data_IF_251122355194
#
_entry.id   IF_251122355194
#
_cell.length_a   1.000
_cell.length_b   1.000
_cell.length_c   1.000
_cell.angle_alpha   90.00
_cell.angle_beta   90.00
_cell.angle_gamma   90.00
#
_symmetry.space_group_name_H-M   'P 1'
#
loop_
_entity.id
_entity.type
_entity.pdbx_description
1 polymer ?
#
# COMPACT_ATOMS: atom_id res chain seq x y z
N UNK A 1 -27.24 5.22 -31.68
CA UNK A 1 -26.68 6.13 -30.45
C UNK A 1 -24.96 5.77 -30.07
N UNK A 2 -24.12 5.86 -31.07
CA UNK A 2 -22.45 5.85 -31.06
C UNK A 2 -21.80 6.09 -29.62
N UNK A 3 -21.21 5.29 -29.01
CA UNK A 3 -21.20 5.10 -27.38
C UNK A 3 -19.49 5.79 -27.98
N UNK A 4 -19.26 7.29 -28.08
CA UNK A 4 -18.04 7.61 -27.88
C UNK A 4 -17.38 7.35 -26.65
N UNK A 5 -16.05 6.55 -26.95
CA UNK A 5 -15.23 5.45 -26.07
C UNK A 5 -14.29 7.29 -25.82
N UNK A 6 -13.88 7.17 -24.83
CA UNK A 6 -13.10 8.38 -24.26
C UNK A 6 -11.61 8.00 -25.28
N UNK A 7 -10.78 9.20 -25.60
CA UNK A 7 -9.90 8.93 -25.98
C UNK A 7 -8.57 8.50 -24.89
N UNK A 8 -7.83 7.56 -25.29
CA UNK A 8 -6.80 7.20 -24.27
C UNK A 8 -5.62 8.20 -24.32
N UNK A 9 -5.85 8.25 -23.38
CA UNK A 9 -4.49 9.21 -22.51
C UNK A 9 -2.79 8.33 -23.42
N UNK A 10 -2.71 9.38 -24.55
CA UNK A 10 -1.29 9.15 -25.08
C UNK A 10 -0.23 8.78 -23.99
N UNK A 11 0.62 7.81 -24.29
CA UNK A 11 1.48 7.83 -23.14
C UNK A 11 2.74 8.92 -23.08
N UNK A 12 2.42 9.89 -22.30
CA UNK A 12 3.59 10.86 -22.24
C UNK A 12 5.00 10.24 -22.24
N UNK A 13 5.94 10.31 -23.11
CA UNK A 13 6.82 9.50 -23.57
C UNK A 13 7.82 10.44 -22.30
N UNK A 14 8.07 9.63 -20.86
CA UNK A 14 8.86 9.59 -19.58
C UNK A 14 9.82 9.13 -20.16
N UNK A 15 10.78 9.85 -19.81
CA UNK A 15 12.46 9.83 -19.84
C UNK A 15 13.46 10.52 -18.88
N UNK A 16 14.67 10.18 -18.81
CA UNK A 16 15.65 11.04 -18.29
C UNK A 16 17.04 11.12 -19.03
N UNK A 17 17.64 12.08 -18.39
CA UNK A 17 18.90 12.44 -19.30
C UNK A 17 19.85 12.32 -18.07
N UNK A 18 20.84 11.05 -18.97
CA UNK A 18 21.96 11.11 -17.99
C UNK A 18 23.25 12.37 -17.69
N UNK A 19 23.19 12.29 -15.84
CA UNK A 19 24.03 13.37 -15.59
C UNK A 19 22.92 14.56 -14.98
N UNK A 20 21.90 14.67 -15.28
CA UNK A 20 20.99 15.70 -15.05
C UNK A 20 20.70 15.18 -13.92
N UNK A 21 20.26 16.25 -13.04
CA UNK A 21 19.86 16.19 -11.31
C UNK A 21 18.34 16.08 -11.41
N UNK A 22 17.76 15.50 -10.68
CA UNK A 22 16.50 15.21 -10.63
C UNK A 22 15.95 16.80 -10.05
N UNK A 23 14.72 16.99 -9.94
CA UNK A 23 14.03 18.30 -9.12
C UNK A 23 13.77 17.82 -7.67
N UNK A 24 13.97 16.69 -7.46
CA UNK A 24 13.77 15.78 -5.86
C UNK A 24 14.52 15.71 -4.95
N UNK A 25 14.75 15.23 -3.71
CA UNK A 25 15.89 14.92 -2.80
C UNK A 25 15.20 13.89 -2.10
N UNK A 26 16.04 13.11 -1.42
CA UNK A 26 15.61 11.92 -0.33
C UNK A 26 14.87 12.14 0.79
N UNK A 27 13.75 11.85 0.62
CA UNK A 27 12.65 12.48 1.77
C UNK A 27 12.08 11.40 1.95
N UNK A 28 10.63 11.52 2.84
CA UNK A 28 9.78 10.46 3.29
C UNK A 28 9.26 9.89 2.34
N UNK A 29 8.96 9.83 1.05
CA UNK A 29 8.26 9.63 -0.44
C UNK A 29 9.34 9.09 -1.06
N UNK A 30 10.51 9.76 -1.20
CA UNK A 30 12.12 9.23 -1.93
C UNK A 30 12.64 7.96 -1.84
N UNK A 31 13.34 7.58 -2.31
CA UNK A 31 14.53 7.08 -2.15
C UNK A 31 15.43 6.63 -2.93
N UNK A 32 16.75 6.88 -3.63
CA UNK A 32 17.93 6.78 -4.49
C UNK A 32 18.41 5.30 -4.26
N UNK A 33 18.57 4.56 -4.87
CA UNK A 33 19.61 3.29 -5.38
C UNK A 33 20.39 3.24 -6.52
N UNK A 34 21.92 3.33 -6.61
CA UNK A 34 22.77 3.16 -7.60
C UNK A 34 22.76 2.18 -8.03
N UNK A 35 21.80 0.58 -7.30
CA UNK A 35 22.07 -0.62 -7.61
C UNK A 35 20.65 -1.23 -7.61
N UNK A 36 20.73 -2.66 -7.97
CA UNK A 36 19.05 -3.38 -8.51
C UNK A 36 18.90 -4.58 -7.70
N UNK A 37 19.89 -4.51 -6.29
CA UNK A 37 19.44 -5.58 -5.40
C UNK A 37 18.24 -5.57 -4.90
N UNK A 38 16.98 -6.08 -4.91
CA UNK A 38 15.36 -6.21 -4.05
C UNK A 38 15.75 -6.80 -2.98
N UNK A 39 16.24 -8.22 -3.11
CA UNK A 39 16.06 -8.89 -1.42
C UNK A 39 17.35 -9.06 -1.01
N UNK A 40 17.75 -8.92 0.34
CA UNK A 40 18.76 -9.35 0.99
C UNK A 40 19.79 -10.77 0.80
N UNK A 41 19.34 -11.38 0.43
CA UNK A 41 19.96 -12.48 -0.28
C UNK A 41 21.24 -11.92 -1.88
N UNK A 42 20.26 -11.30 -2.15
CA UNK A 42 21.05 -10.85 -3.45
C UNK A 42 21.99 -9.48 -3.50
N UNK A 43 22.25 -9.29 -2.03
CA UNK A 43 23.38 -8.39 -1.80
C UNK A 43 24.55 -9.43 -1.88
N UNK A 44 25.54 -8.96 -2.45
CA UNK A 44 26.88 -10.23 -1.99
C UNK A 44 27.58 -9.74 -0.39
N UNK A 45 28.25 -10.80 -0.27
CA UNK A 45 28.57 -10.92 0.99
C UNK A 45 30.32 -9.88 1.80
N UNK A 46 30.65 -9.36 0.27
CA UNK A 46 32.09 -8.55 0.32
C UNK A 46 31.53 -7.17 0.67
N UNK A 47 29.93 -6.53 -0.01
CA UNK A 47 29.57 -5.79 0.74
C UNK A 47 28.84 -5.46 1.99
N UNK A 48 29.57 -6.23 2.94
CA UNK A 48 29.28 -6.58 4.67
C UNK A 48 31.14 -5.88 4.62
N UNK A 49 31.27 -4.59 5.69
CA UNK A 49 32.44 -4.75 6.24
C UNK A 49 32.17 -5.36 7.57
N UNK A 50 33.50 -5.95 7.61
CA UNK A 50 33.44 -7.30 8.81
C UNK A 50 33.71 -6.49 10.44
N UNK A 51 34.66 -5.05 10.53
CA UNK A 51 34.75 -5.06 11.18
C UNK A 51 33.57 -4.46 12.03
N UNK A 52 32.65 -3.83 11.77
CA UNK A 52 31.66 -2.60 12.21
C UNK A 52 29.97 -3.88 12.08
N UNK A 53 30.22 -4.39 10.81
CA UNK A 53 29.26 -5.55 10.43
C UNK A 53 28.09 -4.42 9.71
N UNK A 54 28.45 -2.99 9.27
CA UNK A 54 27.92 -2.52 8.41
C UNK A 54 28.16 -2.57 6.81
N UNK A 55 26.49 -2.63 6.37
CA UNK A 55 26.32 -2.91 5.29
C UNK A 55 26.85 -1.53 4.32
N UNK A 56 27.34 -1.50 3.20
CA UNK A 56 27.87 -0.45 2.14
C UNK A 56 26.58 -0.58 1.09
N UNK A 57 25.81 -1.04 1.32
CA UNK A 57 24.69 -1.72 0.08
C UNK A 57 23.08 -2.40 1.41
N UNK A 58 22.49 -1.97 1.36
CA UNK A 58 20.81 -2.37 1.59
C UNK A 58 20.22 -2.49 0.63
N UNK A 59 19.64 -3.52 0.73
CA UNK A 59 18.21 -4.11 0.14
C UNK A 59 17.35 -3.23 -0.40
N UNK A 60 17.04 -3.03 -1.89
CA UNK A 60 15.41 -2.33 -1.74
C UNK A 60 14.43 -2.78 -1.12
N UNK A 61 13.79 -3.74 -0.54
CA UNK A 61 12.90 -4.51 -0.12
C UNK A 61 13.19 -3.57 1.17
N UNK A 62 13.96 -3.27 1.89
CA UNK A 62 13.80 -2.50 3.32
C UNK A 62 12.79 -1.05 3.05
N UNK A 63 13.41 -0.60 2.01
CA UNK A 63 12.61 0.65 1.95
C UNK A 63 11.42 0.50 1.78
N UNK A 64 11.35 -0.40 0.47
CA UNK A 64 9.73 -0.74 0.61
C UNK A 64 8.35 -0.96 1.68
N UNK A 65 9.60 -1.43 2.39
CA UNK A 65 8.68 -1.97 3.88
C UNK A 65 8.62 -0.58 4.63
N UNK A 66 9.77 0.05 4.51
CA UNK A 66 9.47 1.17 5.05
C UNK A 66 7.92 2.24 4.39
N UNK A 67 8.08 2.61 3.68
CA UNK A 67 6.78 3.19 2.51
C UNK A 67 5.47 2.45 2.68
N UNK A 68 5.50 1.22 2.70
CA UNK A 68 4.46 0.61 2.91
C UNK A 68 4.16 0.94 5.01
N UNK A 69 4.79 0.28 5.44
CA UNK A 69 4.41 0.82 7.18
C UNK A 69 4.10 2.44 7.39
N UNK A 70 4.33 3.29 6.60
CA UNK A 70 4.86 4.60 6.84
C UNK A 70 3.65 5.15 6.46
N UNK A 71 2.73 4.73 5.41
CA UNK A 71 1.29 4.62 5.08
C UNK A 71 1.25 5.90 4.09
N UNK A 72 2.06 6.64 3.89
CA UNK A 72 2.26 7.69 3.09
C UNK A 72 2.62 7.09 1.23
N UNK A 73 2.92 5.82 1.60
CA UNK A 73 3.65 5.63 0.01
C UNK A 73 5.01 6.20 -0.11
N UNK A 74 5.70 6.36 -1.35
CA UNK A 74 6.73 6.14 -1.85
C UNK A 74 7.28 5.42 -3.24
N UNK A 75 8.38 6.26 -3.85
CA UNK A 75 8.98 5.48 -4.63
C UNK A 75 10.42 5.48 -4.49
N UNK A 76 10.94 3.79 -4.86
CA UNK A 76 12.48 3.80 -4.87
C UNK A 76 13.00 3.97 -6.61
N UNK A 77 14.16 5.40 -6.34
CA UNK A 77 14.54 5.35 -7.88
C UNK A 77 15.92 4.44 -8.02
N UNK A 78 16.01 3.31 -8.67
CA UNK A 78 17.30 2.43 -8.95
C UNK A 78 17.38 3.27 -10.42
N UNK A 79 18.70 3.27 -10.01
CA UNK A 79 19.52 3.99 -11.40
C UNK A 79 19.71 5.71 -11.16
N UNK A 80 19.63 5.94 -10.08
CA UNK A 80 19.89 7.68 -9.36
C UNK A 80 20.63 7.93 -8.66
N UNK A 81 21.66 8.36 -8.40
CA UNK A 81 22.87 8.41 -7.10
C UNK A 81 22.19 9.38 -6.04
N UNK A 82 22.81 9.07 -4.81
CA UNK A 82 22.80 10.01 -3.75
C UNK A 82 21.94 11.39 -3.98
N UNK A 83 23.31 12.00 -4.46
CA UNK A 83 23.57 13.17 -4.87
C UNK A 83 21.81 13.56 -6.08
N UNK A 84 21.21 12.91 -6.20
CA UNK A 84 20.09 12.60 -7.41
C UNK A 84 20.59 13.17 -8.97
N UNK A 85 22.22 12.91 -9.23
CA UNK A 85 22.30 12.63 -10.25
C UNK A 85 21.92 11.07 -11.05
N UNK A 86 21.28 11.47 -12.42
CA UNK A 86 20.88 10.17 -12.94
C UNK A 86 21.68 9.22 -13.63
N UNK A 87 22.02 8.10 -13.52
CA UNK A 87 22.95 7.45 -14.29
C UNK A 87 22.58 6.12 -14.90
N UNK A 88 20.79 5.82 -14.61
CA UNK A 88 20.47 5.02 -15.06
C UNK A 88 21.70 3.47 -15.12
N UNK A 89 20.17 2.18 -14.97
CA UNK A 89 20.91 0.81 -14.73
C UNK A 89 20.97 0.33 -16.07
N UNK A 90 22.26 -0.30 -17.10
CA UNK A 90 21.70 -0.88 -17.67
C UNK A 90 21.01 -2.09 -17.58
N UNK A 91 20.03 -2.09 -18.67
CA UNK A 91 19.02 -3.74 -18.46
C UNK A 91 18.67 -3.99 -19.67
N UNK A 92 19.10 -5.90 -20.18
CA UNK A 92 18.31 -5.88 -21.48
C UNK A 92 16.84 -6.26 -20.97
N UNK A 93 16.28 -6.77 -22.50
CA UNK A 93 14.65 -7.54 -21.61
C UNK A 93 14.70 -8.23 -20.41
N UNK A 94 15.24 -9.46 -20.44
CA UNK A 94 15.94 -10.52 -19.81
C UNK A 94 16.00 -9.89 -18.25
N UNK A 95 16.99 -8.72 -18.60
CA UNK A 95 16.86 -8.45 -16.77
C UNK A 95 15.71 -7.69 -16.30
N UNK A 96 15.60 -6.36 -16.95
CA UNK A 96 14.07 -6.23 -16.39
C UNK A 96 13.04 -7.03 -16.59
N UNK A 97 13.17 -8.21 -16.82
CA UNK A 97 11.99 -9.37 -16.56
C UNK A 97 12.65 -9.92 -15.24
N UNK A 98 14.16 -10.52 -15.02
CA UNK A 98 14.46 -10.79 -13.92
C UNK A 98 13.92 -10.14 -12.99
N UNK A 99 14.16 -8.35 -12.94
CA UNK A 99 14.25 -7.64 -11.75
C UNK A 99 12.83 -7.56 -11.10
N UNK A 100 11.60 -7.64 -12.32
CA UNK A 100 10.17 -7.49 -12.21
C UNK A 100 10.12 -8.65 -11.30
N UNK A 101 10.25 -10.38 -11.33
CA UNK A 101 10.73 -11.45 -10.73
C UNK A 101 10.77 -11.42 -9.30
N UNK A 102 11.95 -10.67 -8.60
CA UNK A 102 12.96 -10.84 -7.96
C UNK A 102 12.08 -9.32 -6.98
N UNK A 103 11.34 -8.58 -7.32
CA UNK A 103 10.36 -7.66 -6.71
C UNK A 103 8.87 -8.15 -5.95
N UNK A 104 8.79 -9.08 -6.95
CA UNK A 104 7.31 -9.58 -7.56
C UNK A 104 7.48 -10.73 -5.68
N UNK A 105 9.10 -11.79 -5.87
CA UNK A 105 9.43 -12.66 -5.10
C UNK A 105 10.00 -12.11 -3.51
N UNK A 106 9.93 -11.03 -3.60
CA UNK A 106 10.38 -10.31 -2.63
C UNK A 106 9.08 -10.21 -1.54
N UNK A 107 7.94 -9.09 -2.45
CA UNK A 107 6.89 -8.70 -1.99
C UNK A 107 6.58 -9.96 -1.33
N UNK A 108 6.43 -11.18 -1.90
CA UNK A 108 5.71 -12.16 -1.43
C UNK A 108 6.24 -12.99 -0.19
N UNK A 109 7.64 -12.57 -0.16
CA UNK A 109 8.07 -13.01 1.49
C UNK A 109 7.93 -12.63 2.38
N UNK A 110 7.38 -11.33 2.30
CA UNK A 110 6.71 -10.38 3.46
C UNK A 110 5.48 -10.89 3.60
N UNK A 111 5.39 -10.12 5.36
CA UNK A 111 4.40 -11.04 6.38
C UNK A 111 3.95 -9.53 6.84
N UNK A 112 2.80 -9.83 6.50
CA UNK A 112 1.70 -10.47 5.56
C UNK A 112 2.16 -10.28 4.32
N UNK A 113 2.23 -10.97 3.08
CA UNK A 113 2.48 -10.77 1.73
C UNK A 113 1.74 -9.88 1.05
N UNK A 114 2.40 -8.97 0.58
CA UNK A 114 2.03 -7.23 -0.21
C UNK A 114 1.14 -7.98 -1.54
N UNK A 115 0.25 -7.60 -1.60
CA UNK A 115 -0.70 -7.47 -3.29
C UNK A 115 -0.14 -6.37 -3.91
N UNK A 116 -0.09 -6.69 -5.45
CA UNK A 116 0.32 -5.91 -6.78
C UNK A 116 -0.23 -5.10 -6.70
N UNK A 117 -1.47 -4.95 -6.10
CA UNK A 117 -2.21 -3.91 -6.29
C UNK A 117 -1.85 -2.13 -5.71
N UNK A 118 -0.66 -3.00 -4.63
CA UNK A 118 -0.37 -1.80 -3.65
C UNK A 118 0.95 -1.21 -4.17
N UNK A 119 1.88 -1.75 -5.31
CA UNK A 119 2.76 -1.28 -5.51
C UNK A 119 2.97 -1.60 -7.18
N UNK A 120 3.83 -0.53 -7.98
CA UNK A 120 3.97 -0.51 -9.28
C UNK A 120 5.37 -0.62 -9.70
N UNK A 121 5.72 -0.90 -10.44
CA UNK A 121 7.07 -0.45 -11.15
C UNK A 121 7.07 -0.30 -13.04
N UNK A 122 8.15 0.89 -13.24
CA UNK A 122 8.57 1.06 -14.47
C UNK A 122 9.56 1.71 -14.61
N UNK A 123 10.02 1.09 -15.94
CA UNK A 123 11.10 1.10 -16.46
C UNK A 123 11.66 2.34 -17.54
N UNK A 124 11.77 3.22 -16.87
CA UNK A 124 11.86 4.65 -17.79
C UNK A 124 13.13 4.98 -18.67
N UNK A 125 13.35 4.90 -19.52
CA UNK A 125 14.90 5.10 -20.37
C UNK A 125 15.16 6.22 -19.89
N UNK A 126 16.70 6.13 -19.92
CA UNK A 126 17.72 7.43 -19.64
C UNK A 126 18.38 7.79 -21.13
N UNK A 127 18.29 9.37 -21.48
CA UNK A 127 18.41 9.13 -22.76
C UNK A 127 20.32 9.25 -22.69
N UNK A 128 20.90 9.16 -23.76
CA UNK A 128 22.19 10.41 -23.23
C UNK A 128 22.09 11.23 -23.99
N UNK A 129 22.84 12.36 -23.43
CA UNK A 129 23.10 13.70 -24.27
C UNK A 129 22.37 13.84 -25.10
N UNK A 130 23.46 13.30 -26.16
CA UNK A 130 22.85 13.40 -28.01
C UNK A 130 21.39 13.19 -28.42
N UNK A 131 21.01 12.03 -27.82
CA UNK A 131 19.62 11.23 -27.63
C UNK A 131 18.47 12.14 -27.95
N UNK A 132 17.59 11.97 -29.01
CA UNK A 132 16.22 12.37 -28.67
C UNK A 132 14.80 11.86 -28.41
N UNK A 133 15.22 10.73 -28.75
CA UNK A 133 14.50 9.49 -28.20
C UNK A 133 14.94 8.33 -27.78
N UNK A 134 14.17 7.51 -27.26
CA UNK A 134 15.10 6.35 -26.89
C UNK A 134 14.98 5.13 -27.99
N UNK A 135 16.09 4.37 -28.45
CA UNK A 135 16.19 3.71 -29.48
C UNK A 135 16.74 2.78 -29.47
N UNK A 136 15.88 1.44 -28.98
CA UNK A 136 16.82 0.21 -29.11
C UNK A 136 15.64 -0.59 -29.57
N UNK A 137 15.66 -1.47 -30.90
CA UNK A 137 15.43 -2.51 -31.17
C UNK A 137 15.91 -3.46 -31.07
N UNK A 138 16.40 -4.68 -30.17
CA UNK A 138 16.79 -5.63 -29.81
C UNK A 138 15.54 -6.77 -29.77
N UNK A 139 15.24 -7.78 -30.64
CA UNK A 139 14.39 -8.46 -31.20
C UNK A 139 14.81 -9.21 -30.03
N UNK A 140 13.96 -9.86 -29.25
CA UNK A 140 14.01 -10.67 -27.94
C UNK A 140 13.29 -11.87 -28.27
N UNK A 141 13.90 -13.51 -28.29
CA UNK A 141 13.10 -14.22 -28.49
C UNK A 141 12.01 -14.93 -27.20
N UNK A 142 10.78 -15.10 -27.81
CA UNK A 142 10.10 -14.79 -26.43
C UNK A 142 10.31 -16.34 -25.83
N UNK A 143 10.67 -17.57 -26.21
CA UNK A 143 10.89 -18.59 -25.54
C UNK A 143 12.11 -18.50 -24.48
N UNK A 144 13.13 -17.90 -25.08
CA UNK A 144 13.77 -17.45 -23.74
C UNK A 144 13.54 -16.52 -22.59
N UNK A 145 12.86 -15.83 -22.95
CA UNK A 145 12.22 -14.78 -22.04
C UNK A 145 11.63 -15.93 -20.51
N UNK A 146 11.34 -17.06 -20.95
CA UNK A 146 10.30 -17.78 -20.37
C UNK A 146 10.96 -18.77 -19.60
N UNK A 147 12.70 -18.80 -20.02
CA UNK A 147 13.53 -19.78 -19.02
C UNK A 147 13.43 -18.82 -17.48
N UNK A 148 13.36 -19.64 -16.69
CA UNK A 148 13.55 -19.68 -15.15
C UNK A 148 14.68 -18.62 -14.88
N UNK A 149 14.61 -17.91 -14.08
CA UNK A 149 15.31 -17.06 -13.57
C UNK A 149 15.94 -17.43 -11.74
N UNK A 150 17.60 -16.95 -11.66
CA UNK A 150 17.84 -17.41 -10.24
C UNK A 150 17.62 -16.03 -9.52
N UNK A 151 16.49 -16.53 -8.66
CA UNK A 151 16.25 -15.41 -7.49
C UNK A 151 16.84 -15.58 -5.83
N UNK A 152 16.99 -14.64 -5.50
CA UNK A 152 17.26 -14.44 -4.45
C UNK A 152 19.07 -15.31 -3.96
N UNK A 153 19.78 -14.35 -4.91
CA UNK A 153 20.92 -15.14 -4.60
C UNK A 153 21.50 -13.63 -5.10
N UNK A 154 23.22 -13.76 -4.62
CA UNK A 154 24.47 -12.50 -5.12
C UNK A 154 24.72 -13.17 -6.20
N UNK A 155 24.63 -14.29 -6.81
CA UNK A 155 25.44 -14.99 -7.97
C UNK A 155 24.71 -14.62 -9.35
N UNK A 156 25.89 -14.43 -10.44
CA UNK A 156 24.72 -14.32 -11.56
C UNK A 156 23.99 -15.11 -11.94
N UNK A 157 22.77 -14.82 -12.69
CA UNK A 157 21.85 -14.99 -13.82
C UNK A 157 22.20 -15.17 -15.14
N UNK A 158 21.35 -16.35 -16.10
CA UNK A 158 21.64 -16.69 -17.28
C UNK A 158 21.57 -15.25 -17.84
N UNK A 159 20.91 -14.55 -17.47
CA UNK A 159 20.00 -13.65 -18.20
C UNK A 159 21.45 -12.02 -18.15
N UNK A 160 22.10 -12.26 -16.93
CA UNK A 160 23.65 -11.55 -16.66
C UNK A 160 24.64 -12.37 -17.80
N UNK A 161 24.76 -13.35 -17.78
CA UNK A 161 25.72 -14.08 -18.46
C UNK A 161 25.19 -13.28 -20.03
N UNK A 162 24.02 -13.39 -20.65
CA UNK A 162 23.82 -13.23 -21.92
C UNK A 162 23.43 -12.00 -22.27
N UNK A 163 23.48 -10.78 -21.31
CA UNK A 163 24.03 -9.36 -21.19
C UNK A 163 25.26 -9.00 -21.35
N UNK A 164 26.23 -9.76 -21.07
CA UNK A 164 27.64 -9.67 -20.72
C UNK A 164 28.10 -10.31 -22.04
N UNK A 165 27.68 -11.37 -22.81
CA UNK A 165 27.94 -11.79 -23.73
C UNK A 165 27.43 -11.16 -25.17
N UNK A 166 26.32 -10.39 -24.74
CA UNK A 166 26.05 -9.47 -25.92
C UNK A 166 26.72 -7.66 -25.98
N UNK A 167 27.52 -7.92 -24.60
CA UNK A 167 28.04 -6.53 -24.43
C UNK A 167 29.56 -7.11 -25.27
N UNK A 168 30.04 -7.95 -24.98
CA UNK A 168 31.65 -8.46 -25.68
C UNK A 168 31.21 -8.04 -27.40
N UNK A 169 29.89 -8.50 -27.65
CA UNK A 169 29.20 -8.70 -29.36
C UNK A 169 29.28 -7.40 -29.70
N UNK A 170 29.47 -5.67 -28.68
CA UNK A 170 29.08 -4.63 -29.17
C UNK A 170 27.84 -4.37 -28.67
N UNK A 171 26.61 -4.91 -28.43
CA UNK A 171 25.85 -4.81 -28.37
C UNK A 171 25.34 -3.85 -26.80
N UNK A 172 24.92 -2.70 -26.81
CA UNK A 172 25.52 -1.99 -25.61
C UNK A 172 23.58 -1.79 -25.16
N UNK A 173 22.84 -2.49 -24.16
CA UNK A 173 21.80 -1.95 -23.71
C UNK A 173 21.32 -0.78 -23.44
N UNK A 174 20.39 -0.54 -23.62
CA UNK A 174 19.75 1.06 -22.92
C UNK A 174 19.66 1.11 -21.60
N UNK A 175 19.74 2.08 -20.80
CA UNK A 175 19.95 2.58 -19.69
C UNK A 175 18.53 2.95 -19.19
N UNK A 176 17.89 2.40 -17.34
CA UNK A 176 16.90 2.99 -17.65
C UNK A 176 17.02 3.17 -15.71
N UNK A 177 16.29 4.03 -16.06
CA UNK A 177 15.71 4.36 -13.90
C UNK A 177 14.54 3.48 -13.84
N UNK A 178 14.42 2.88 -12.73
CA UNK A 178 13.39 1.84 -12.32
C UNK A 178 13.26 2.49 -11.34
N UNK A 179 11.38 3.44 -11.37
CA UNK A 179 10.81 3.66 -10.65
C UNK A 179 9.68 2.39 -9.54
N UNK A 180 9.70 2.30 -8.51
CA UNK A 180 9.37 1.14 -7.95
C UNK A 180 8.59 2.22 -6.94
N UNK A 181 6.88 2.20 -7.07
CA UNK A 181 5.96 3.20 -6.24
C UNK A 181 5.41 2.23 -5.56
N UNK A 182 5.29 2.77 -4.46
CA UNK A 182 4.41 1.72 -2.93
C UNK A 182 3.63 2.67 -3.45
N UNK A 183 1.79 2.52 -3.31
CA UNK A 183 0.94 3.48 -3.10
C UNK A 183 0.52 4.00 -1.96
N UNK A 184 0.22 5.01 -1.76
CA UNK A 184 -0.47 5.21 -0.21
C UNK A 184 -1.72 4.36 0.39
N UNK A 185 -1.42 4.32 1.59
CA UNK A 185 -2.73 3.36 2.05
C UNK A 185 -3.98 3.69 2.36
N UNK A 186 -5.42 3.60 1.29
CA UNK A 186 -6.05 3.67 2.10
C UNK A 186 -6.85 2.39 1.90
N UNK A 187 -7.57 3.10 3.55
CA UNK A 187 -8.24 1.98 4.42
C UNK A 187 -9.56 2.17 4.06
N UNK A 188 -10.32 2.63 3.17
CA UNK A 188 -11.58 2.89 2.52
C UNK A 188 -11.27 1.85 1.68
N UNK A 189 -10.32 1.09 0.82
CA UNK A 189 -10.92 0.57 -0.36
C UNK A 189 -10.79 -0.75 -0.10
N UNK A 190 -12.06 -1.38 -0.30
CA UNK A 190 -12.10 -3.26 -0.08
C UNK A 190 -11.09 -4.24 -0.06
N UNK A 191 -10.28 -3.62 -1.16
CA UNK A 191 -9.14 -4.68 -1.16
C UNK A 191 -8.03 -4.32 -0.21
N UNK A 192 -8.27 -3.46 0.61
CA UNK A 192 -7.18 -3.10 2.11
C UNK A 192 -8.03 -3.88 2.91
N UNK A 193 -9.07 -3.36 3.08
CA UNK A 193 -9.97 -4.08 4.11
C UNK A 193 -9.83 -5.43 4.38
N UNK A 194 -9.89 -6.55 3.03
CA UNK A 194 -10.08 -7.72 3.57
C UNK A 194 -8.57 -7.93 3.65
N UNK A 195 -7.46 -7.50 3.72
CA UNK A 195 -6.21 -8.01 4.03
C UNK A 195 -6.40 -7.49 5.57
N UNK A 196 -7.22 -6.78 6.59
CA UNK A 196 -7.13 -6.52 7.70
C UNK A 196 -7.85 -7.30 8.21
N UNK A 197 -7.19 -8.12 9.34
CA UNK A 197 -7.88 -8.88 10.32
C UNK A 197 -9.42 -8.34 10.84
N UNK A 198 -10.20 -9.06 11.23
CA UNK A 198 -11.86 -8.54 11.79
C UNK A 198 -11.65 -7.88 12.97
N UNK A 199 -10.68 -7.38 13.47
CA UNK A 199 -10.36 -6.15 14.48
C UNK A 199 -11.59 -5.34 14.79
N UNK A 200 -12.09 -4.97 15.61
CA UNK A 200 -13.02 -4.16 15.75
C UNK A 200 -12.71 -2.74 15.85
N UNK A 201 -11.26 -2.80 15.74
CA UNK A 201 -10.36 -1.37 16.01
C UNK A 201 -9.38 -1.48 14.66
N UNK A 202 -9.53 -0.44 13.97
CA UNK A 202 -8.55 -0.57 12.86
C UNK A 202 -7.29 -0.37 13.12
N UNK A 203 -6.14 -1.03 13.30
CA UNK A 203 -5.01 -0.14 13.66
C UNK A 203 -4.33 -0.41 12.11
N UNK A 204 -3.43 0.34 11.86
CA UNK A 204 -2.83 0.34 10.58
C UNK A 204 -2.02 -1.08 10.38
N UNK A 205 -1.72 -1.87 8.95
CA UNK A 205 -1.48 -2.44 8.67
C UNK A 205 0.32 -2.85 8.44
N UNK A 206 1.12 -3.66 9.28
CA UNK A 206 2.10 -3.73 9.25
C UNK A 206 2.37 -4.82 8.68
N UNK A 207 3.71 -4.41 8.16
CA UNK A 207 4.99 -5.46 6.93
C UNK A 207 6.06 -5.66 8.07
N UNK A 208 5.95 -6.74 8.18
CA UNK A 208 7.82 -7.23 8.15
C UNK A 208 7.62 -7.96 7.10
N UNK A 209 9.47 -7.16 6.81
CA UNK A 209 10.17 -7.35 5.48
C UNK A 209 10.59 -9.35 5.24
N UNK A 210 11.54 -9.74 4.32
CA UNK A 210 11.65 -10.73 4.09
C UNK A 210 12.73 -11.15 5.27
N UNK A 211 13.70 -10.39 5.84
CA UNK A 211 14.58 -10.83 7.04
C UNK A 211 13.77 -10.98 8.25
N UNK A 212 12.46 -10.41 8.15
CA UNK A 212 11.83 -10.79 9.70
C UNK A 212 11.97 -9.47 10.50
N UNK A 213 12.28 -8.16 10.02
CA UNK A 213 12.26 -6.87 10.72
C UNK A 213 11.31 -5.94 10.41
N UNK A 214 11.00 -5.06 11.17
CA UNK A 214 10.00 -3.91 10.90
C UNK A 214 10.90 -2.59 10.35
N UNK A 215 10.44 -2.48 9.19
CA UNK A 215 10.76 -0.80 9.21
C UNK A 215 9.83 -0.16 8.62
N UNK A 216 10.42 1.35 9.34
CA UNK A 216 9.58 2.71 9.14
C UNK A 216 10.30 3.83 8.53
N UNK A 217 10.08 4.53 7.43
CA UNK A 217 10.24 5.27 7.12
C UNK A 217 10.32 6.90 7.64
N UNK A 218 11.46 7.23 8.73
CA UNK A 218 11.05 8.65 9.14
C UNK A 218 11.94 9.77 8.78
N UNK A 219 11.44 11.39 7.89
CA UNK A 219 12.28 12.16 8.04
C UNK A 219 13.32 11.72 6.82
N UNK A 220 13.62 11.10 5.62
CA UNK A 220 14.77 10.70 4.80
C UNK A 220 15.23 9.23 5.14
N UNK A 221 15.14 8.84 6.51
CA UNK A 221 15.99 7.85 7.52
C UNK A 221 15.23 6.82 7.66
N UNK A 222 15.52 5.39 7.46
CA UNK A 222 14.85 4.13 7.67
C UNK A 222 15.16 3.27 8.99
N UNK A 223 14.08 3.74 10.25
CA UNK A 223 14.27 3.29 11.39
C UNK A 223 13.67 1.33 11.40
N UNK A 224 14.67 0.64 12.28
CA UNK A 224 13.80 -0.52 12.42
C UNK A 224 13.20 -0.37 14.08
N UNK A 225 11.70 -1.08 13.67
CA UNK A 225 10.66 -1.19 15.09
C UNK A 225 10.94 -2.63 15.75
N UNK A 226 11.14 -2.85 16.85
CA UNK A 226 10.76 -3.93 17.74
C UNK A 226 9.20 -4.12 17.96
N UNK A 227 8.68 -5.35 17.80
CA UNK A 227 7.08 -5.50 18.53
C UNK A 227 6.99 -5.23 19.13
N UNK A 228 7.77 -4.39 20.12
CA UNK A 228 6.97 -3.73 21.79
C UNK A 228 6.92 -2.13 20.90
N UNK A 229 7.70 -1.92 20.25
CA UNK A 229 7.71 0.02 19.71
C UNK A 229 6.39 0.10 18.79
N UNK A 230 6.05 -1.19 17.92
CA UNK A 230 4.82 -1.00 16.85
C UNK A 230 3.52 -1.31 18.33
N UNK A 231 4.05 -2.23 18.92
CA UNK A 231 2.69 -2.33 20.20
C UNK A 231 2.50 -0.80 20.52
N UNK A 232 3.49 -0.37 20.90
CA UNK A 232 3.26 1.34 21.68
C UNK A 232 3.11 2.13 20.90
N UNK A 233 3.45 2.07 19.53
CA UNK A 233 3.06 3.00 18.23
C UNK A 233 1.70 2.73 17.67
N UNK A 234 0.69 1.59 18.04
CA UNK A 234 -0.30 1.47 17.72
C UNK A 234 -1.38 1.68 19.13
N UNK A 235 -0.57 1.97 19.65
CA UNK A 235 -1.52 2.32 21.03
C UNK A 235 -1.51 3.60 21.08
N UNK A 236 -0.97 4.38 20.77
CA UNK A 236 -0.59 6.07 20.28
C UNK A 236 -1.84 6.21 19.74
N UNK A 237 -1.27 5.86 18.82
CA UNK A 237 -2.12 6.19 17.54
C UNK A 237 -3.61 5.77 17.84
N UNK A 238 -4.26 4.55 18.13
CA UNK A 238 -5.22 4.29 18.52
C UNK A 238 -5.71 5.49 19.65
N UNK A 239 -5.10 5.73 20.84
CA UNK A 239 -5.60 6.85 21.34
C UNK A 239 -5.33 8.20 21.32
N UNK A 240 -4.88 8.87 19.95
CA UNK A 240 -4.94 9.95 19.55
C UNK A 240 -5.42 10.03 18.72
N UNK A 241 -6.00 9.15 17.72
CA UNK A 241 -6.72 9.37 16.66
C UNK A 241 -8.09 8.85 16.84
N UNK A 242 -7.76 7.70 17.18
CA UNK A 242 -9.61 6.42 17.09
C UNK A 242 -10.11 7.09 18.07
N UNK A 243 -9.51 7.18 19.57
CA UNK A 243 -10.91 7.18 20.69
C UNK A 243 -11.52 8.40 20.48
N UNK A 244 -10.91 9.30 20.38
CA UNK A 244 -11.91 10.35 19.89
C UNK A 244 -13.16 10.06 19.10
N UNK A 245 -12.86 9.55 18.11
CA UNK A 245 -14.10 9.19 17.08
C UNK A 245 -15.30 8.35 17.73
N UNK A 246 -14.48 6.87 18.68
CA UNK A 246 -15.00 5.73 19.08
C UNK A 246 -16.06 6.68 20.01
N UNK A 247 -15.19 7.83 21.05
CA UNK A 247 -16.03 8.13 22.00
C UNK A 247 -17.04 9.26 21.73
N UNK A 248 -17.34 10.11 20.20
CA UNK A 248 -17.94 10.46 19.60
C UNK A 248 -18.98 9.74 19.17
N UNK A 249 -19.13 8.52 19.02
CA UNK A 249 -20.01 7.88 18.11
C UNK A 249 -20.40 7.12 19.84
N UNK A 250 -19.97 6.79 20.37
CA UNK A 250 -20.43 6.23 21.39
C UNK A 250 -21.44 7.26 21.90
N UNK A 251 -20.94 8.71 22.33
CA UNK A 251 -22.06 9.51 22.45
C UNK A 251 -22.85 9.75 22.04
N UNK A 252 -23.04 9.71 20.50
CA UNK A 252 -24.15 9.71 19.50
C UNK A 252 -25.25 8.71 19.73
N UNK A 253 -24.80 7.36 19.54
CA UNK A 253 -25.35 6.10 19.82
C UNK A 253 -26.40 6.39 21.55
N UNK A 254 -25.53 6.62 22.76
CA UNK A 254 -26.23 6.61 23.91
C UNK A 254 -27.68 7.52 24.16
N UNK A 255 -26.99 9.02 23.22
CA UNK A 255 -28.33 9.70 22.46
C UNK A 255 -29.45 9.08 21.98
N UNK A 256 -29.41 8.09 21.01
CA UNK A 256 -30.06 7.77 19.90
C UNK A 256 -30.64 6.63 20.83
N UNK A 257 -30.04 5.58 22.27
CA UNK A 257 -30.82 4.90 22.33
C UNK A 257 -31.41 5.36 23.51
N UNK A 258 -31.52 6.50 24.47
CA UNK A 258 -32.25 7.18 25.12
C UNK A 258 -33.12 8.06 23.91
N UNK A 259 -33.18 8.48 23.36
CA UNK A 259 -34.31 8.43 22.51
C UNK A 259 -35.36 7.80 22.23
N UNK A 260 -35.30 6.60 21.82
CA UNK A 260 -35.52 5.56 21.82
C UNK A 260 -36.38 4.89 23.03
N UNK A 261 -35.71 5.04 23.97
CA UNK A 261 -36.37 4.71 25.40
C UNK A 261 -37.19 5.48 25.36
N UNK A 262 -37.06 6.98 25.22
CA UNK A 262 -38.32 8.57 25.57
C UNK A 262 -39.30 7.53 24.87
N UNK A 263 -39.01 7.81 23.47
CA UNK A 263 -40.15 7.22 22.77
C UNK A 263 -41.09 6.07 22.90
N UNK A 264 -40.34 4.73 23.34
CA UNK A 264 -41.51 3.87 23.98
C UNK A 264 -42.22 4.39 24.83
N UNK A 265 -41.57 4.76 25.93
CA UNK A 265 -42.01 5.12 27.14
C UNK A 265 -43.17 6.13 26.75
N UNK A 266 -43.43 7.23 26.04
CA UNK A 266 -44.74 7.83 25.15
C UNK A 266 -45.71 6.93 24.57
N UNK A 267 -45.46 5.92 24.14
CA UNK A 267 -46.25 4.95 22.99
C UNK A 267 -46.50 4.23 24.37
N UNK A 268 -45.96 3.74 25.32
CA UNK A 268 -47.00 2.80 26.17
C UNK A 268 -47.77 4.16 27.24
N UNK A 269 -47.75 4.60 27.61
CA UNK A 269 -48.16 5.89 28.49
C UNK A 269 -49.61 6.32 27.23
N UNK A 270 -49.30 6.33 26.18
CA UNK A 270 -50.24 6.81 25.17
C UNK A 270 -51.69 5.11 24.79
N UNK A 271 -50.84 4.07 25.16
CA UNK A 271 -51.45 2.63 24.88
C UNK A 271 -52.55 2.70 26.41
N UNK A 272 -51.49 2.75 27.88
CA UNK A 272 -52.39 3.23 28.75
C UNK A 272 -53.43 3.93 28.95
N UNK A 273 -53.33 5.23 28.58
CA UNK A 273 -54.30 6.37 28.16
C UNK A 273 -55.53 5.52 28.10
N UNK A 274 -55.68 4.73 26.55
CA UNK A 274 -56.16 4.49 25.86
C UNK A 274 -57.46 3.58 26.01
N UNK A 275 -56.45 3.10 26.95
CA UNK A 275 -57.27 1.35 27.55
C UNK A 275 -57.82 2.25 28.84
N UNK A 276 -57.86 3.27 29.64
CA UNK A 276 -58.46 3.63 30.48
C UNK A 276 -59.91 4.20 29.95
N UNK A 277 -59.55 4.86 28.68
CA UNK A 277 -60.61 5.38 27.71
C UNK A 277 -61.94 4.54 27.48
N UNK A 278 -61.39 3.50 26.92
CA UNK A 278 -62.26 2.14 26.54
C UNK A 278 -62.76 1.76 27.73
N UNK A 279 -62.00 1.36 28.83
CA UNK A 279 -62.67 0.82 30.01
C UNK A 279 -63.53 2.00 30.83
N UNK A 280 -63.36 3.11 30.48
CA UNK A 280 -64.27 4.06 31.54
C UNK A 280 -65.67 4.11 30.18
N UNK A 281 -65.43 3.85 29.16
CA UNK A 281 -66.49 3.94 28.23
C UNK A 281 -67.40 2.42 28.54
N UNK A 282 -66.78 1.25 29.16
CA UNK A 282 -67.49 -0.07 28.82
C UNK A 282 -68.31 0.70 30.53
N UNK A 283 -67.90 1.26 31.33
CA UNK A 283 -68.83 1.35 32.65
C UNK A 283 -69.96 2.63 32.62
N UNK A 284 -69.79 3.16 31.53
CA UNK A 284 -71.41 3.85 31.16
C UNK A 284 -72.34 3.52 30.46
N UNK A 285 -72.16 2.95 29.54
CA UNK A 285 -72.75 1.17 29.09
C UNK A 285 -73.28 0.53 29.92
N UNK A 286 -72.86 0.55 31.20
CA UNK A 286 -73.83 -0.84 32.03
C UNK A 286 -74.53 0.02 32.68
N UNK A 287 -74.37 1.28 32.86
CA UNK A 287 -75.17 2.03 33.69
C UNK A 287 -76.95 2.78 32.99
N UNK A 288 -76.49 2.58 31.36
CA UNK A 288 -77.51 3.10 30.61
C UNK A 288 -78.70 1.85 30.89
N UNK A 289 -78.51 1.08 30.99
CA UNK A 289 -79.06 -0.47 30.49
C UNK A 289 -80.19 -0.92 32.18
N UNK A 290 -80.05 0.24 33.19
CA UNK A 290 -81.00 -0.03 34.47
C UNK A 290 -81.77 0.82 34.46
N UNK A 291 -81.56 1.52 33.71
CA UNK A 291 -83.34 2.63 33.40
C UNK A 291 -83.93 2.68 32.12
N UNK A 292 -83.88 1.33 31.97
CA UNK A 292 -85.90 1.81 31.14
C UNK A 292 -87.21 2.10 31.81
N UNK A 293 -87.66 2.99 31.95
CA UNK A 293 -89.42 2.90 32.53
C UNK A 293 -90.06 2.21 32.38
N UNK A 294 -90.73 1.24 33.23
CA UNK A 294 -91.95 0.60 33.28
C UNK A 294 -92.98 1.27 32.64
N UNK A 295 -93.55 1.03 31.11
CA UNK A 295 -94.49 1.57 30.76
C UNK A 295 -95.65 0.90 31.13
N UNK A 296 -96.81 1.40 31.99
CA UNK A 296 -98.19 1.52 31.94
C UNK A 296 -98.84 2.43 31.05
#
# INVERSE_FOLDING_TARGET
MIKKTNPSKSPSNKYYRRGEVVGFEEDQTHEFKGHRNISIEEIPPWCINNSDNNRTRNAVSRNLCGFLNSGWGGTVYIGILDGGSVQGVRLTQYQQDHLSLSLQDAMNAFRPPVPHFMYNTEFIPVLEPQDKYPCQFIPVPEDVRQQPHYLRSHSFCWCDYDALGSYHNGIIPLSYVVEITVLPLNCNDPRVCALMPDFKIPTSLIFQCEDGQIYFRKHSTLIKYSFCDVEEHTREEVLLYKMPQLMEAWREWRTYSRLLQLVNEVIARQKHLHTHITNTNYGYETLKDKMQPKSG
#
